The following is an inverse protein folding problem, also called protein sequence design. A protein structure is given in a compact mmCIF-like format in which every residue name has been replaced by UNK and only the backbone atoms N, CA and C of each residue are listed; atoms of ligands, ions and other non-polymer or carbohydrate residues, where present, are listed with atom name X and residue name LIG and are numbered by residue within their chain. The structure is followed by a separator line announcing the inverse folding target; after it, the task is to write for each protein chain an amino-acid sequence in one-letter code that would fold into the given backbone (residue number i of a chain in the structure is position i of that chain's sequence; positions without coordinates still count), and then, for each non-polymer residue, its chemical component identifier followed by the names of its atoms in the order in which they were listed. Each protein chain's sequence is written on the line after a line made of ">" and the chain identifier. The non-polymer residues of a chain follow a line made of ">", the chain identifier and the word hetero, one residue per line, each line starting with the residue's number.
data_IF_897990172033
#
_entry.id   IF_897990172033
#
_cell.length_a   1.000
_cell.length_b   1.000
_cell.length_c   1.000
_cell.angle_alpha   90.00
_cell.angle_beta   90.00
_cell.angle_gamma   90.00
#
_symmetry.space_group_name_H-M   'P 1'
#
loop_
_entity.id
_entity.type
_entity.pdbx_description
1 polymer ?
#
# COMPACT_ATOMS: atom_id res chain seq x y z
N UNK A 1 23.98 30.91 0.10
CA UNK A 1 23.64 29.87 -0.32
C UNK A 1 22.50 29.69 0.88
N UNK A 2 21.54 29.37 0.81
CA UNK A 2 20.88 29.66 2.28
C UNK A 2 21.14 27.72 3.16
N UNK A 3 21.24 27.88 4.26
CA UNK A 3 20.99 26.24 4.91
C UNK A 3 19.87 26.54 5.24
N UNK A 4 18.74 25.37 5.52
CA UNK A 4 17.90 25.53 6.30
C UNK A 4 17.77 25.11 7.23
N UNK A 5 17.32 25.91 8.16
CA UNK A 5 16.90 26.15 10.29
C UNK A 5 15.99 25.14 10.13
N UNK A 6 16.61 24.08 10.54
CA UNK A 6 15.94 22.90 11.14
C UNK A 6 14.60 23.45 12.10
N UNK A 7 15.07 24.33 12.79
CA UNK A 7 13.90 24.79 14.03
C UNK A 7 12.61 25.65 13.16
N UNK A 8 12.45 26.06 12.07
CA UNK A 8 11.08 26.07 11.38
C UNK A 8 10.55 25.22 10.58
N UNK A 9 11.22 23.88 10.86
CA UNK A 9 10.10 22.71 10.33
C UNK A 9 9.40 22.12 10.98
N UNK A 10 8.38 22.23 10.67
CA UNK A 10 7.13 21.39 11.61
C UNK A 10 7.31 20.24 12.26
N UNK A 11 7.31 19.93 13.22
CA UNK A 11 7.57 18.53 14.22
C UNK A 11 7.58 17.48 13.90
N UNK A 12 6.46 17.04 13.08
CA UNK A 12 6.48 15.68 12.74
C UNK A 12 7.70 15.98 11.64
N UNK A 13 7.58 16.61 10.87
CA UNK A 13 9.00 16.66 9.99
C UNK A 13 10.30 16.50 10.46
N UNK A 14 10.79 17.03 11.15
CA UNK A 14 12.04 16.93 12.09
C UNK A 14 12.47 15.38 12.20
N UNK A 15 11.67 15.24 12.75
CA UNK A 15 11.78 14.09 13.42
C UNK A 15 12.02 12.63 12.64
N UNK A 16 11.62 12.92 11.27
CA UNK A 16 11.64 12.03 10.18
C UNK A 16 12.82 12.02 8.68
N UNK A 17 13.69 13.13 9.17
CA UNK A 17 14.67 13.56 8.57
C UNK A 17 15.53 12.43 8.86
N UNK A 18 16.06 11.61 7.79
CA UNK A 18 16.87 10.54 7.91
C UNK A 18 18.02 11.29 6.56
N UNK A 19 18.50 11.86 6.09
CA UNK A 19 19.81 12.62 6.01
C UNK A 19 19.55 13.44 5.43
N UNK A 20 20.55 14.78 5.61
CA UNK A 20 20.79 15.83 4.49
C UNK A 20 21.91 15.70 3.53
N UNK A 21 21.90 16.08 2.67
CA UNK A 21 22.86 16.54 1.93
C UNK A 21 23.37 17.66 1.37
N UNK A 22 24.60 18.34 1.10
CA UNK A 22 25.40 19.27 0.60
C UNK A 22 26.24 18.97 -0.67
N UNK A 23 25.66 19.28 -1.98
CA UNK A 23 25.93 19.28 -3.45
C UNK A 23 26.33 20.32 -4.14
N UNK A 24 26.75 20.50 -4.10
CA UNK A 24 27.62 22.52 -5.17
C UNK A 24 26.85 23.40 -4.08
N UNK A 25 26.86 23.36 -2.71
CA UNK A 25 26.51 24.58 -1.72
C UNK A 25 25.13 24.30 -1.85
N UNK A 26 24.36 23.29 -2.38
CA UNK A 26 22.89 23.33 -2.16
C UNK A 26 22.81 22.57 -0.80
N UNK A 27 21.72 22.53 -0.12
CA UNK A 27 21.37 21.53 0.98
C UNK A 27 20.12 21.04 0.63
N UNK A 28 20.00 19.76 0.28
CA UNK A 28 18.67 18.54 0.18
C UNK A 28 18.23 17.97 1.43
N UNK A 29 17.32 18.14 1.74
CA UNK A 29 17.11 17.28 3.56
C UNK A 29 16.10 16.69 2.86
N UNK A 30 16.72 15.03 2.88
CA UNK A 30 15.85 13.99 2.89
C UNK A 30 15.16 13.30 4.15
N UNK A 31 14.07 13.26 3.53
CA UNK A 31 13.22 12.35 5.22
C UNK A 31 12.42 11.11 4.35
N UNK A 32 11.85 10.24 5.47
CA UNK A 32 11.70 8.63 5.00
C UNK A 32 9.76 9.10 4.82
N UNK A 33 9.61 9.15 3.60
CA UNK A 33 8.68 9.38 3.08
C UNK A 33 7.41 8.67 3.88
N UNK A 34 8.18 7.15 4.41
CA UNK A 34 6.89 6.46 4.96
C UNK A 34 6.58 6.77 6.47
N UNK A 35 7.64 7.15 7.08
CA UNK A 35 7.15 7.50 8.50
C UNK A 35 5.80 8.99 8.50
N UNK A 36 6.39 9.84 7.52
CA UNK A 36 4.92 11.10 6.99
C UNK A 36 3.83 10.71 7.05
N UNK A 37 3.50 9.30 6.40
CA UNK A 37 1.67 8.73 6.40
C UNK A 37 1.35 9.27 7.48
N UNK A 38 -0.03 10.24 7.64
CA UNK A 38 -0.71 10.74 8.34
C UNK A 38 -1.70 9.67 9.26
N UNK A 39 -1.26 8.85 10.82
CA UNK A 39 -2.28 8.05 11.52
C UNK A 39 -0.61 6.96 11.84
N UNK A 40 0.26 6.99 10.90
CA UNK A 40 1.15 5.72 11.60
C UNK A 40 0.75 4.70 10.84
N UNK A 41 -0.08 4.47 9.98
CA UNK A 41 -0.84 3.47 9.43
C UNK A 41 -0.26 2.87 8.62
N UNK A 42 1.00 2.57 8.38
CA UNK A 42 1.85 1.57 7.13
C UNK A 42 1.70 0.16 7.05
N UNK A 43 1.40 -0.88 6.30
CA UNK A 43 1.46 -2.02 6.42
C UNK A 43 2.54 -2.42 6.63
N UNK A 44 3.44 -3.23 7.19
CA UNK A 44 4.34 -3.42 7.16
C UNK A 44 4.32 -5.08 7.69
N UNK A 45 4.56 -5.89 6.54
CA UNK A 45 4.12 -7.29 6.45
C UNK A 45 5.23 -8.35 6.00
N UNK A 46 4.91 -9.51 6.25
CA UNK A 46 6.31 -10.43 6.00
C UNK A 46 5.89 -10.84 3.89
N UNK A 47 4.78 -10.56 4.01
CA UNK A 47 3.74 -11.36 2.77
C UNK A 47 4.90 -9.88 1.57
N UNK A 48 5.25 -10.75 0.43
CA UNK A 48 6.24 -9.90 -0.56
C UNK A 48 5.12 -9.23 -1.66
N UNK A 49 3.98 -10.17 -1.80
CA UNK A 49 2.85 -9.61 -2.27
C UNK A 49 1.67 -8.64 -2.41
N UNK A 50 2.49 -7.33 -2.20
CA UNK A 50 1.34 -6.17 -1.91
C UNK A 50 0.97 -5.37 -2.61
N UNK A 51 -0.65 -5.39 -3.36
CA UNK A 51 -0.54 -4.81 -4.58
C UNK A 51 -2.08 -4.04 -3.86
N UNK A 52 -1.90 -2.59 -4.22
CA UNK A 52 -2.61 -1.36 -4.49
C UNK A 52 -3.69 -1.57 -5.04
N UNK A 53 -5.28 -1.56 -4.51
CA UNK A 53 -5.76 -1.08 -5.35
C UNK A 53 -7.25 -0.49 -4.43
N UNK A 54 -8.50 -0.77 -5.37
CA UNK A 54 -9.82 0.27 -5.02
C UNK A 54 -10.90 -0.99 -4.42
N UNK A 55 -11.49 -1.08 -3.71
CA UNK A 55 -12.69 -1.92 -3.03
C UNK A 55 -13.71 -1.61 -4.57
N UNK A 56 -14.09 -2.39 -5.72
CA UNK A 56 -15.43 -2.78 -6.23
C UNK A 56 -16.31 -2.98 -6.31
N UNK A 57 -15.79 -4.07 -5.02
CA UNK A 57 -17.87 -5.10 -4.68
C UNK A 57 -17.29 -5.47 -3.31
N UNK A 58 -18.40 -6.02 -2.55
CA UNK A 58 -18.01 -6.77 -1.98
C UNK A 58 -19.63 -7.43 -1.58
N UNK A 59 -19.37 -8.94 -1.73
CA UNK A 59 -20.50 -9.62 -1.58
C UNK A 59 -20.49 -10.27 -0.12
N UNK A 60 -21.37 -10.16 0.81
CA UNK A 60 -21.56 -10.68 1.74
C UNK A 60 -22.32 -11.82 2.19
N UNK A 61 -21.64 -12.74 3.05
CA UNK A 61 -22.16 -13.66 2.93
C UNK A 61 -22.60 -14.21 4.87
N UNK A 62 -22.98 -15.71 5.04
CA UNK A 62 -23.24 -15.54 6.52
C UNK A 62 -22.14 -15.58 7.03
N UNK A 63 -20.92 -16.37 6.68
CA UNK A 63 -19.51 -16.11 7.49
C UNK A 63 -18.32 -15.82 6.80
N UNK A 64 -18.19 -15.70 5.52
CA UNK A 64 -17.08 -14.72 4.64
C UNK A 64 -17.73 -14.27 3.69
N UNK A 65 -17.02 -13.24 3.19
CA UNK A 65 -17.35 -12.11 2.00
C UNK A 65 -16.35 -12.46 1.37
N UNK A 66 -16.81 -12.37 -0.02
CA UNK A 66 -15.73 -12.34 -1.45
C UNK A 66 -15.58 -10.39 -1.58
N UNK A 67 -14.40 -10.34 -1.32
CA UNK A 67 -13.80 -8.25 -1.59
C UNK A 67 -13.23 -8.92 -3.40
N UNK A 68 -13.41 -8.45 -4.04
CA UNK A 68 -13.15 -7.60 -4.95
C UNK A 68 -12.27 -6.00 -5.18
N UNK A 69 -10.88 -6.26 -5.12
CA UNK A 69 -10.09 -4.82 -5.63
C UNK A 69 -9.99 -5.05 -6.85
N UNK A 70 -9.60 -3.81 -7.48
CA UNK A 70 -9.94 -2.97 -8.82
C UNK A 70 -8.18 -2.80 -8.81
N UNK A 71 -7.19 -2.93 -9.38
CA UNK A 71 -5.97 -2.64 -9.30
C UNK A 71 -5.40 -1.06 -10.33
N UNK A 72 -4.59 -0.36 -10.32
CA UNK A 72 -4.03 0.75 -11.23
C UNK A 72 -4.42 0.14 -12.78
N UNK A 73 -3.77 -0.84 -13.00
CA UNK A 73 -3.96 -1.32 -14.20
C UNK A 73 -5.63 -1.94 -14.63
N UNK A 74 -6.62 -1.83 -14.24
CA UNK A 74 -7.84 -2.50 -14.19
C UNK A 74 -8.19 -3.90 -14.07
N UNK A 75 -7.19 -5.02 -13.67
CA UNK A 75 -7.35 -6.15 -13.15
C UNK A 75 -7.46 -5.81 -11.51
N UNK A 76 -8.54 -7.29 -11.59
CA UNK A 76 -9.25 -7.32 -10.44
C UNK A 76 -8.64 -8.79 -9.57
N UNK A 77 -8.22 -8.15 -8.00
CA UNK A 77 -7.96 -9.56 -7.37
C UNK A 77 -9.70 -9.89 -6.85
N UNK A 78 -9.68 -11.10 -6.46
CA UNK A 78 -10.60 -11.57 -5.84
C UNK A 78 -10.46 -12.18 -4.59
N UNK A 79 -11.01 -11.96 -3.25
CA UNK A 79 -10.58 -12.47 -2.05
C UNK A 79 -11.87 -12.98 -1.21
N UNK A 80 -11.62 -14.14 -0.54
CA UNK A 80 -12.62 -14.43 0.45
C UNK A 80 -12.13 -14.44 1.60
N UNK A 81 -12.28 -13.27 2.52
CA UNK A 81 -12.30 -12.94 3.67
C UNK A 81 -13.43 -13.20 4.86
N UNK A 82 -13.64 -13.46 5.86
CA UNK A 82 -14.13 -13.36 7.26
C UNK A 82 -15.02 -12.05 7.10
N UNK A 83 -16.58 -12.23 7.73
CA UNK A 83 -17.28 -10.78 7.43
C UNK A 83 -16.87 -10.09 9.10
N UNK A 84 -16.48 -10.90 9.76
CA UNK A 84 -15.63 -10.17 10.97
C UNK A 84 -14.46 -9.42 10.40
N UNK A 85 -13.65 -10.13 9.40
CA UNK A 85 -12.39 -9.34 8.72
C UNK A 85 -12.69 -7.57 8.07
N UNK A 86 -13.82 -8.06 7.65
CA UNK A 86 -14.59 -6.63 6.31
C UNK A 86 -14.76 -5.94 7.77
N UNK A 87 -15.50 -6.47 8.39
CA UNK A 87 -16.02 -4.98 9.55
C UNK A 87 -14.67 -4.69 10.14
N UNK A 88 -13.77 -5.44 10.57
CA UNK A 88 -12.61 -5.07 11.21
C UNK A 88 -11.56 -3.92 10.51
N UNK A 89 -11.51 -4.16 9.25
CA UNK A 89 -10.87 -3.66 8.24
C UNK A 89 -11.51 -2.20 7.71
N UNK A 90 -12.87 -2.32 8.06
CA UNK A 90 -13.63 -1.15 7.68
C UNK A 90 -13.93 -1.15 6.03
N UNK A 91 -13.94 -2.28 5.16
CA UNK A 91 -13.88 -2.07 3.78
C UNK A 91 -14.99 -1.25 3.19
N UNK A 92 -15.33 -1.28 2.24
CA UNK A 92 -16.64 -0.40 2.13
C UNK A 92 -15.90 -0.08 0.27
N UNK A 93 -17.31 -0.09 -0.69
CA UNK A 93 -16.82 0.01 -1.88
C UNK A 93 -16.87 1.55 -2.21
N UNK A 94 -15.50 1.30 -3.15
CA UNK A 94 -14.50 2.63 -3.62
C UNK A 94 -13.37 3.23 -2.34
N UNK A 95 -13.51 2.19 -1.77
CA UNK A 95 -12.02 2.77 -0.20
C UNK A 95 -10.95 2.02 -0.73
N UNK A 96 -9.66 2.33 -0.62
CA UNK A 96 -8.39 1.61 -1.14
C UNK A 96 -8.16 0.84 -0.22
N UNK A 97 -7.64 -0.02 -0.89
CA UNK A 97 -7.16 -1.64 -0.21
C UNK A 97 -5.88 -1.72 -0.76
N UNK A 98 -5.34 -2.89 0.19
CA UNK A 98 -4.31 -3.54 -0.62
C UNK A 98 -4.77 -5.28 -0.50
N UNK A 99 -4.03 -5.74 -1.94
CA UNK A 99 -4.89 -7.10 -2.14
C UNK A 99 -3.29 -8.14 -1.25
N UNK A 100 -3.25 -8.35 -0.37
CA UNK A 100 -1.92 -9.22 0.38
C UNK A 100 -2.27 -10.53 -0.16
N UNK A 101 -0.47 -11.15 -0.95
CA UNK A 101 -0.56 -12.62 -1.83
C UNK A 101 0.42 -13.28 -0.77
N UNK A 102 -0.07 -14.03 -0.13
CA UNK A 102 1.88 -14.64 0.36
C UNK A 102 1.90 -15.75 -0.72
N UNK A 103 3.47 -15.25 -0.91
CA UNK A 103 4.82 -15.88 -2.17
C UNK A 103 3.64 -18.21 -2.47
N UNK A 104 4.04 -17.92 -1.13
CA UNK A 104 3.99 -19.67 -1.18
C UNK A 104 2.55 -20.13 -2.20
N UNK A 105 1.49 -19.00 -2.26
CA UNK A 105 -0.06 -18.76 -2.63
C UNK A 105 -0.45 -18.71 -4.51
N UNK A 106 0.56 -18.23 -5.08
CA UNK A 106 0.77 -17.67 -5.90
C UNK A 106 1.24 -18.77 -6.74
N UNK A 107 0.31 -19.25 -8.02
CA UNK A 107 0.40 -19.69 -9.26
C UNK A 107 -0.20 -19.28 -10.77
N UNK A 108 1.64 -19.50 -11.16
CA UNK A 108 1.55 -19.02 -12.32
C UNK A 108 1.49 -19.91 -13.83
N UNK A 109 0.97 -18.92 -14.94
CA UNK A 109 0.17 -19.28 -15.87
C UNK A 109 0.94 -19.07 -17.02
N UNK A 110 1.16 -19.60 -18.14
CA UNK A 110 1.18 -19.05 -19.33
C UNK A 110 0.07 -19.87 -20.65
N UNK A 111 0.08 -18.45 -21.56
CA UNK A 111 -0.55 -18.87 -22.71
C UNK A 111 -0.24 -19.81 -23.37
N UNK A 112 -1.12 -21.08 -23.99
CA UNK A 112 -0.81 -22.45 -24.52
C UNK A 112 -1.08 -21.97 -26.06
N UNK A 113 -0.55 -21.70 -26.67
CA UNK A 113 -0.61 -22.09 -28.05
C UNK A 113 -0.66 -22.77 -28.98
N UNK A 114 -1.67 -23.18 -29.59
CA UNK A 114 -1.62 -24.37 -30.09
C UNK A 114 -1.57 -23.58 -31.80
N UNK A 115 -0.39 -24.50 -32.26
CA UNK A 115 -0.19 -24.20 -33.62
C UNK A 115 -0.60 -25.32 -34.04
N UNK A 116 -1.72 -24.93 -35.15
CA UNK A 116 -1.83 -25.83 -36.26
C UNK A 116 -1.43 -25.83 -37.61
#
# INVERSE_FOLDING_TARGET
>A
MVVPNLSVLPKYIKHRITMIKIINNTVFVCYNTETIRKGGNYMKLSARNQLKGKVVSIEKGAVNGIVRIELKGGDVITSTISMGAIEELGLEVGKEAYAVIKATSVMVGVDHHHKC
#
